data_IF_972528754863
#
_entry.id   IF_972528754863
#
_cell.length_a   1.000
_cell.length_b   1.000
_cell.length_c   1.000
_cell.angle_alpha   90.00
_cell.angle_beta   90.00
_cell.angle_gamma   90.00
#
_symmetry.space_group_name_H-M   'P 1'
#
loop_
_entity.id
_entity.type
_entity.pdbx_description
1 polymer ?
#
# COMPACT_ATOMS: atom_id res chain seq x y z
N UNK A 1 9.53 8.64 -17.21
CA UNK A 1 8.03 8.18 -16.09
C UNK A 1 7.65 6.79 -16.04
N UNK A 2 7.29 7.02 -16.90
CA UNK A 2 6.68 5.17 -17.55
C UNK A 2 7.40 3.82 -17.42
N UNK A 3 8.85 3.88 -17.57
CA UNK A 3 9.37 2.64 -16.66
C UNK A 3 9.53 2.63 -15.30
N UNK A 4 9.52 3.64 -14.16
CA UNK A 4 9.34 3.55 -13.04
C UNK A 4 8.60 3.83 -12.23
N UNK A 5 7.09 4.07 -13.04
CA UNK A 5 5.98 4.34 -12.43
C UNK A 5 5.05 3.09 -12.17
N UNK A 6 5.29 2.29 -13.03
CA UNK A 6 4.80 0.93 -13.07
C UNK A 6 3.18 0.76 -12.99
N UNK A 7 2.38 2.06 -13.65
CA UNK A 7 0.81 1.72 -13.61
C UNK A 7 0.85 1.76 -15.18
N UNK A 8 -0.27 1.45 -16.01
CA UNK A 8 -0.49 1.16 -17.61
C UNK A 8 -0.92 3.31 -18.16
N UNK A 9 -1.91 4.18 -16.58
CA UNK A 9 -2.40 5.01 -16.74
C UNK A 9 -0.99 5.95 -16.74
N UNK A 10 -0.95 7.03 -18.06
CA UNK A 10 0.04 8.08 -18.31
C UNK A 10 -0.67 9.21 -17.21
N UNK A 11 0.74 9.92 -16.56
CA UNK A 11 0.74 10.89 -15.52
C UNK A 11 0.85 12.23 -16.38
N UNK A 12 -0.27 13.04 -15.97
CA UNK A 12 -0.60 14.61 -16.27
C UNK A 12 0.35 15.46 -16.28
N UNK A 13 1.94 15.56 -17.01
CA UNK A 13 2.08 16.97 -16.56
C UNK A 13 2.36 18.06 -17.22
N UNK A 14 2.15 18.96 -16.13
CA UNK A 14 2.26 20.14 -16.21
C UNK A 14 3.46 21.19 -16.60
N UNK A 15 3.52 21.88 -18.21
CA UNK A 15 4.16 22.77 -18.35
C UNK A 15 4.44 23.48 -18.55
N UNK A 16 5.51 24.38 -18.00
CA UNK A 16 5.21 25.87 -17.47
C UNK A 16 6.84 26.09 -16.81
N UNK A 17 6.42 27.57 -17.03
CA UNK A 17 7.32 28.46 -16.06
C UNK A 17 7.06 28.86 -14.25
N UNK A 18 7.22 28.07 -13.68
CA UNK A 18 6.00 28.57 -12.23
C UNK A 18 6.66 29.67 -11.51
N UNK A 19 7.50 30.54 -11.98
CA UNK A 19 8.31 31.94 -11.14
C UNK A 19 7.58 33.26 -11.64
N UNK A 20 7.83 33.91 -10.73
CA UNK A 20 7.25 35.53 -11.31
C UNK A 20 8.50 36.61 -12.25
N UNK A 21 9.38 35.66 -13.01
CA UNK A 21 10.20 36.12 -13.58
C UNK A 21 9.51 36.50 -15.01
N UNK A 22 9.87 37.15 -16.13
CA UNK A 22 9.48 37.09 -17.36
C UNK A 22 10.26 35.74 -18.58
N UNK A 23 9.59 35.47 -19.50
CA UNK A 23 9.40 34.14 -19.95
C UNK A 23 11.04 34.55 -20.89
N UNK A 24 12.02 33.42 -20.97
CA UNK A 24 13.42 34.35 -21.74
C UNK A 24 12.74 33.67 -23.46
N UNK A 25 12.04 32.63 -23.57
CA UNK A 25 11.45 32.61 -24.73
C UNK A 25 9.64 32.53 -24.79
N UNK A 26 8.93 33.24 -25.57
CA UNK A 26 7.76 33.20 -25.34
C UNK A 26 6.84 32.55 -26.31
N UNK A 27 7.38 31.86 -27.60
CA UNK A 27 6.65 31.24 -28.77
C UNK A 27 5.82 30.39 -28.27
N UNK A 28 5.59 29.94 -27.24
CA UNK A 28 4.69 28.59 -26.29
C UNK A 28 4.16 29.60 -24.70
N UNK A 29 4.34 30.60 -24.62
CA UNK A 29 3.32 31.53 -23.91
C UNK A 29 1.90 30.95 -23.11
N UNK A 30 1.37 31.08 -24.59
CA UNK A 30 -0.46 30.46 -24.20
C UNK A 30 -0.03 29.41 -23.63
N UNK A 31 0.71 28.13 -24.44
CA UNK A 31 0.84 26.81 -23.58
C UNK A 31 1.14 26.97 -21.90
N UNK A 32 2.07 27.32 -21.99
CA UNK A 32 2.53 27.47 -20.01
C UNK A 32 1.35 28.44 -19.84
N UNK A 33 0.44 29.25 -19.94
CA UNK A 33 -0.04 30.32 -19.23
C UNK A 33 -1.32 29.29 -18.91
N UNK A 34 -2.01 28.02 -20.11
CA UNK A 34 -3.19 27.37 -19.96
C UNK A 34 -2.53 26.32 -19.08
N UNK A 35 -1.53 25.39 -18.89
CA UNK A 35 -0.79 24.44 -18.03
C UNK A 35 -0.81 24.89 -16.85
N UNK A 36 -0.40 26.42 -16.45
CA UNK A 36 -0.57 26.87 -15.27
C UNK A 36 -1.78 27.13 -14.72
N UNK A 37 -2.65 27.43 -15.18
CA UNK A 37 -4.10 27.70 -15.00
C UNK A 37 -4.89 26.35 -14.72
N UNK A 38 -4.67 24.66 -15.84
CA UNK A 38 -4.82 23.50 -15.30
C UNK A 38 -4.00 23.30 -14.31
N UNK A 39 -2.98 23.45 -13.83
CA UNK A 39 -2.65 23.03 -12.28
C UNK A 39 -2.90 23.51 -11.23
N UNK A 40 -2.99 25.20 -11.19
CA UNK A 40 -4.06 25.93 -10.33
C UNK A 40 -5.28 25.52 -9.90
N UNK A 41 -5.98 25.55 -10.63
CA UNK A 41 -7.49 24.34 -11.26
C UNK A 41 -7.54 23.31 -10.26
N UNK A 42 -6.55 22.73 -10.35
CA UNK A 42 -6.57 21.29 -9.82
C UNK A 42 -5.77 21.45 -8.20
N UNK A 43 -4.90 22.17 -7.96
CA UNK A 43 -4.43 22.69 -6.71
C UNK A 43 -5.94 23.13 -5.92
N UNK A 44 -6.67 24.23 -6.52
CA UNK A 44 -7.73 25.00 -5.61
C UNK A 44 -8.82 23.38 -5.33
N UNK A 45 -9.05 22.41 -6.15
CA UNK A 45 -9.74 21.73 -5.62
C UNK A 45 -9.72 20.49 -4.71
N UNK A 46 -8.66 20.82 -4.34
CA UNK A 46 -7.84 20.01 -2.82
C UNK A 46 -8.58 19.53 -2.01
N UNK A 47 -8.98 20.99 -1.48
CA UNK A 47 -9.76 20.76 -0.27
C UNK A 47 -11.23 20.21 -0.79
N UNK A 48 -12.03 20.52 -1.80
CA UNK A 48 -13.20 19.68 -1.82
C UNK A 48 -13.10 18.16 -1.93
N UNK A 49 -11.50 17.81 -2.84
CA UNK A 49 -11.29 16.42 -3.22
C UNK A 49 -10.62 15.60 -2.01
N UNK A 50 -10.78 16.35 -0.89
CA UNK A 50 -9.73 16.09 0.30
C UNK A 50 -10.75 14.81 1.35
N UNK A 51 -11.85 14.86 1.02
CA UNK A 51 -13.08 14.34 1.89
C UNK A 51 -12.96 12.82 1.34
N UNK A 52 -13.22 12.92 0.17
CA UNK A 52 -13.16 11.62 -0.73
C UNK A 52 -11.60 10.83 -0.68
N UNK A 53 -10.01 11.49 -0.79
CA UNK A 53 -8.94 11.13 -0.40
C UNK A 53 -8.89 10.21 0.68
N UNK A 54 -9.69 10.80 2.25
CA UNK A 54 -9.17 10.76 3.13
C UNK A 54 -10.24 8.96 3.10
N UNK A 55 -11.28 9.27 2.46
CA UNK A 55 -12.33 8.19 2.83
C UNK A 55 -11.45 7.07 1.81
N UNK A 56 -10.71 7.46 0.76
CA UNK A 56 -10.10 6.25 -0.16
C UNK A 56 -8.75 5.58 0.86
N UNK A 57 -7.94 6.29 1.79
CA UNK A 57 -6.89 5.83 2.35
C UNK A 57 -7.74 4.93 3.43
N UNK A 58 -8.23 5.56 4.10
CA UNK A 58 -9.26 4.65 5.17
C UNK A 58 -9.72 3.27 4.85
N UNK A 59 -10.14 3.31 3.47
CA UNK A 59 -10.73 1.97 2.75
C UNK A 59 -9.58 1.31 2.37
N UNK A 60 -8.23 2.02 1.79
CA UNK A 60 -6.76 1.11 1.61
C UNK A 60 -6.63 0.80 2.95
N UNK A 61 -6.32 1.55 4.56
CA UNK A 61 -6.02 1.56 5.64
C UNK A 61 -7.32 0.21 6.02
N UNK A 62 -8.04 0.14 6.00
CA UNK A 62 -9.00 -1.30 6.86
C UNK A 62 -8.61 -2.13 5.77
N UNK A 63 -8.27 -1.82 4.65
CA UNK A 63 -8.16 -3.24 3.59
C UNK A 63 -6.83 -4.14 4.43
N UNK A 64 -5.98 -3.31 4.43
CA UNK A 64 -4.68 -3.70 4.67
C UNK A 64 -4.34 -4.16 6.60
N UNK A 65 -5.23 -3.79 7.05
CA UNK A 65 -5.30 -4.19 8.43
C UNK A 65 -6.45 -5.64 9.17
N UNK A 66 -7.57 -5.78 7.70
CA UNK A 66 -7.83 -6.74 7.56
C UNK A 66 -7.22 -8.28 7.26
N UNK A 67 -6.35 -7.41 6.26
CA UNK A 67 -5.27 -8.97 5.67
C UNK A 67 -4.14 -8.81 6.81
N UNK A 68 -4.05 -7.90 7.59
CA UNK A 68 -2.70 -8.14 8.58
C UNK A 68 -3.34 -9.08 9.66
N UNK A 69 -4.60 -8.77 10.04
CA UNK A 69 -4.94 -9.57 11.00
C UNK A 69 -5.37 -11.20 9.92
N UNK A 70 -5.52 -11.56 9.21
CA UNK A 70 -5.27 -12.84 9.19
C UNK A 70 -4.06 -13.44 8.49
N UNK A 71 -2.97 -12.59 8.53
CA UNK A 71 -1.95 -13.36 8.57
C UNK A 71 -1.72 -13.77 10.12
N UNK A 72 -1.52 -12.79 11.06
CA UNK A 72 -1.48 -12.56 12.26
C UNK A 72 -2.21 -14.44 12.92
N UNK A 73 -3.33 -13.90 12.57
CA UNK A 73 -4.30 -15.93 13.01
C UNK A 73 -3.69 -16.90 12.35
N UNK A 74 -3.05 -16.96 11.40
CA UNK A 74 -3.07 -17.90 10.25
C UNK A 74 -1.91 -18.23 11.16
N UNK A 75 -0.52 -17.18 11.23
CA UNK A 75 0.85 -17.87 11.88
C UNK A 75 0.82 -18.17 13.22
N UNK A 76 -0.41 -17.54 13.79
CA UNK A 76 -0.62 -18.16 15.41
C UNK A 76 -1.18 -19.72 15.50
N UNK A 77 -2.13 -20.05 14.66
CA UNK A 77 -2.28 -21.24 14.18
C UNK A 77 -1.77 -22.77 13.57
N UNK A 78 -0.83 -22.11 12.99
CA UNK A 78 0.65 -22.49 11.96
C UNK A 78 1.41 -22.80 13.66
N UNK A 79 1.32 -22.73 14.20
CA UNK A 79 2.65 -22.46 15.35
C UNK A 79 2.10 -23.86 16.42
N UNK A 80 2.98 -24.81 17.13
CA UNK A 80 2.82 -26.08 17.81
C UNK A 80 2.72 -25.51 19.46
N UNK A 81 2.06 -26.04 19.74
CA UNK A 81 1.75 -25.68 21.13
C UNK A 81 2.47 -25.69 22.33
N UNK A 82 3.58 -27.10 22.28
CA UNK A 82 4.86 -27.21 23.27
C UNK A 82 5.99 -27.63 22.47
N UNK A 83 6.21 -28.11 21.72
CA UNK A 83 7.88 -28.42 21.06
C UNK A 83 7.61 -27.41 19.74
N UNK A 84 8.93 -27.49 19.59
CA UNK A 84 9.88 -26.90 17.69
C UNK A 84 9.23 -25.44 17.57
N UNK A 85 8.84 -24.93 18.35
CA UNK A 85 8.03 -23.05 18.33
C UNK A 85 9.00 -22.61 17.14
N UNK A 86 10.72 -22.40 17.60
CA UNK A 86 11.22 -21.67 16.67
C UNK A 86 11.78 -22.28 15.86
N UNK A 87 11.82 -23.37 15.42
CA UNK A 87 11.93 -24.01 13.91
C UNK A 87 10.67 -23.61 12.85
N UNK A 88 9.78 -23.91 13.65
CA UNK A 88 8.23 -23.94 13.03
C UNK A 88 8.23 -22.28 12.46
N UNK A 89 8.53 -21.50 13.56
CA UNK A 89 8.02 -19.94 13.62
C UNK A 89 9.02 -19.60 12.30
N UNK A 90 11.03 -19.82 12.15
CA UNK A 90 11.60 -19.87 11.12
C UNK A 90 10.99 -20.66 9.90
N UNK A 91 10.83 -21.57 9.72
CA UNK A 91 9.70 -22.20 8.43
C UNK A 91 8.72 -21.31 7.95
N UNK A 92 8.15 -20.71 8.89
CA UNK A 92 6.84 -19.93 8.12
C UNK A 92 7.46 -18.52 7.76
N UNK A 93 8.15 -18.12 8.10
CA UNK A 93 8.98 -16.91 7.87
C UNK A 93 9.48 -17.03 6.59
N UNK A 94 10.34 -18.59 6.07
CA UNK A 94 11.01 -18.15 5.08
C UNK A 94 9.66 -18.97 4.03
N UNK A 95 9.06 -19.63 4.65
CA UNK A 95 7.91 -20.05 3.47
C UNK A 95 6.64 -18.72 3.45
N UNK A 96 6.98 -17.57 3.79
CA UNK A 96 5.76 -17.00 3.93
C UNK A 96 4.56 -16.43 2.95
N UNK A 97 5.13 -16.47 1.58
CA UNK A 97 4.99 -17.02 0.29
C UNK A 97 3.48 -18.00 0.44
N UNK A 98 3.79 -18.72 0.44
CA UNK A 98 2.44 -19.89 1.13
C UNK A 98 1.45 -19.92 1.75
N UNK A 99 2.17 -18.89 2.71
CA UNK A 99 1.13 -18.44 3.49
C UNK A 99 0.11 -17.58 3.46
N UNK A 100 0.60 -16.63 2.35
CA UNK A 100 -0.18 -15.77 1.41
C UNK A 100 -1.08 -15.89 0.54
N UNK A 101 -0.30 -17.12 -0.38
CA UNK A 101 -1.20 -17.86 -1.29
C UNK A 101 -2.81 -18.54 -0.22
N UNK A 102 -1.81 -19.59 0.44
CA UNK A 102 -3.34 -19.93 1.57
C UNK A 102 -4.36 -19.08 1.92
N UNK A 103 -3.97 -17.55 2.88
CA UNK A 103 -4.59 -16.99 2.81
C UNK A 103 -5.78 -16.25 1.39
N UNK A 104 -5.14 -15.91 0.76
CA UNK A 104 -5.74 -15.55 -0.48
C UNK A 104 -6.89 -16.07 -1.25
N UNK A 105 -6.48 -17.80 -0.99
CA UNK A 105 -6.96 -18.85 -1.71
C UNK A 105 -8.35 -18.83 -0.40
N UNK A 106 -8.22 -18.72 0.70
CA UNK A 106 -9.31 -18.86 1.72
C UNK A 106 -10.18 -18.19 1.57
N UNK A 107 -9.71 -16.44 1.95
CA UNK A 107 -10.18 -15.35 2.12
C UNK A 107 -10.77 -14.75 0.88
N UNK A 108 -10.63 -15.17 -0.10
CA UNK A 108 -10.77 -14.40 -1.49
C UNK A 108 -10.16 -12.59 -2.12
N UNK A 109 -9.77 -12.61 -1.28
CA UNK A 109 -8.32 -11.60 -1.40
C UNK A 109 -6.88 -11.23 -2.08
N UNK A 110 -6.87 -10.43 -3.21
CA UNK A 110 -5.98 -10.22 -4.38
C UNK A 110 -4.53 -10.35 -3.45
N UNK A 111 -3.48 -10.83 -4.24
CA UNK A 111 -2.23 -10.98 -3.47
C UNK A 111 -1.55 -9.23 -3.36
N UNK A 112 -2.03 -8.51 -4.56
CA UNK A 112 -1.77 -6.69 -4.34
C UNK A 112 -2.48 -6.36 -3.28
N UNK A 113 -2.87 -6.85 -2.18
CA UNK A 113 -3.27 -6.16 -0.80
C UNK A 113 -2.68 -6.53 0.24
N UNK A 114 -1.88 -7.63 0.10
CA UNK A 114 -0.82 -7.99 1.05
C UNK A 114 0.36 -7.13 1.13
N UNK A 115 0.73 -7.11 2.35
CA UNK A 115 2.25 -6.33 2.28
C UNK A 115 2.95 -7.10 2.06
N UNK A 116 4.53 -6.45 1.14
CA UNK A 116 5.96 -6.85 0.62
C UNK A 116 6.25 -7.88 2.01
N UNK A 117 6.32 -8.96 1.27
CA UNK A 117 7.21 -10.61 1.81
C UNK A 117 8.31 -9.68 2.56
N UNK A 118 9.03 -9.11 1.67
CA UNK A 118 10.50 -8.94 2.52
C UNK A 118 10.55 -8.35 3.62
N UNK A 119 9.95 -7.37 3.57
CA UNK A 119 9.42 -6.31 4.96
C UNK A 119 8.87 -7.06 5.70
N UNK A 120 7.84 -8.00 5.68
CA UNK A 120 7.17 -8.74 6.99
C UNK A 120 8.06 -9.76 7.24
N UNK A 121 8.82 -10.56 6.59
CA UNK A 121 9.70 -11.19 7.02
C UNK A 121 10.74 -10.93 8.23
N UNK A 122 11.00 -9.48 7.72
CA UNK A 122 12.15 -8.90 8.73
C UNK A 122 11.58 -8.75 9.96
N UNK A 123 10.70 -8.04 9.77
CA UNK A 123 9.63 -7.62 11.23
C UNK A 123 9.21 -8.94 11.99
N UNK A 124 8.67 -9.83 11.10
CA UNK A 124 8.48 -11.54 11.89
C UNK A 124 9.39 -12.12 12.61
N UNK A 125 10.87 -11.75 12.11
CA UNK A 125 12.10 -12.21 12.94
C UNK A 125 11.91 -11.45 14.24
N UNK A 126 11.59 -11.03 14.25
CA UNK A 126 11.98 -10.24 15.73
C UNK A 126 10.37 -10.66 17.15
N UNK A 127 10.10 -11.09 16.29
CA UNK A 127 8.27 -11.54 16.90
C UNK A 127 8.28 -12.72 17.05
N UNK A 128 7.59 -12.97 18.44
CA UNK A 128 7.21 -13.91 19.53
C UNK A 128 5.46 -14.50 18.56
N UNK A 129 5.34 -15.72 17.63
CA UNK A 129 4.50 -16.08 17.33
C UNK A 129 3.57 -16.41 18.63
N UNK A 130 3.76 -17.13 19.64
CA UNK A 130 3.07 -17.69 20.39
C UNK A 130 2.31 -16.33 21.20
N UNK A 131 2.13 -15.15 21.36
CA UNK A 131 1.80 -14.19 22.02
C UNK A 131 0.84 -13.52 21.03
N UNK A 132 0.93 -13.79 19.42
CA UNK A 132 -0.42 -13.80 18.46
C UNK A 132 -1.64 -13.88 19.20
N UNK A 133 -2.46 -13.38 18.79
CA UNK A 133 -4.12 -13.40 19.02
C UNK A 133 -4.76 -14.64 17.95
N UNK A 134 -5.67 -15.31 18.31
CA UNK A 134 -6.68 -15.58 17.28
C UNK A 134 -7.41 -14.82 16.75
N UNK A 135 -8.07 -15.01 15.10
CA UNK A 135 -8.75 -13.95 14.74
C UNK A 135 -10.08 -14.27 15.35
N UNK A 136 -10.54 -12.88 15.67
CA UNK A 136 -12.10 -12.30 16.42
C UNK A 136 -12.36 -12.17 15.01
N UNK A 137 -14.03 -13.07 15.19
CA UNK A 137 -14.70 -12.36 13.64
C UNK A 137 -15.56 -11.15 14.05
N UNK A 138 -15.66 -11.06 15.36
CA UNK A 138 -16.70 -9.61 15.81
C UNK A 138 -15.70 -8.69 15.31
N UNK A 139 -13.90 -7.77 15.24
CA UNK A 139 -13.85 -7.61 14.96
C UNK A 139 -13.18 -7.50 13.63
N UNK A 140 -13.50 -8.24 12.40
CA UNK A 140 -13.71 -7.88 11.39
C UNK A 140 -15.11 -7.60 10.50
#
# INVERSE_FOLDING_TARGET
LGKVLGTPEVCRVYVGSFWSKPLQYDSNRRLFELEAKDLFGDLESLPRTATLRKLNDLIKRARLARVHAFIMSELKESMPSVFGKDQKRRELINNLHLVYEKIERQQNIPLGDFPKIERMQEILQNMDFTKFKPLDKKLL
#
